data_IF_519473909341
#
_entry.id   IF_519473909341
#
_cell.length_a   1.000
_cell.length_b   1.000
_cell.length_c   1.000
_cell.angle_alpha   90.00
_cell.angle_beta   90.00
_cell.angle_gamma   90.00
#
_symmetry.space_group_name_H-M   'P 1'
#
loop_
_entity.id
_entity.type
_entity.pdbx_description
1 polymer ?
#
# COMPACT_ATOMS: atom_id res chain seq x y z
N UNK A 1 -6.51 9.23 -16.23
CA UNK A 1 -5.61 9.82 -16.61
C UNK A 1 -5.68 9.86 -18.12
N UNK A 2 -5.10 11.13 -18.70
CA UNK A 2 -5.21 11.04 -19.92
C UNK A 2 -3.81 11.39 -20.76
N UNK A 3 -2.78 11.59 -19.68
CA UNK A 3 -1.56 12.15 -20.31
C UNK A 3 -0.50 10.96 -20.32
N UNK A 4 -1.17 9.35 -20.56
CA UNK A 4 -0.33 8.54 -21.21
C UNK A 4 -1.59 7.86 -22.11
N UNK A 5 -2.58 8.42 -22.59
CA UNK A 5 -3.14 7.97 -23.86
C UNK A 5 -2.86 8.17 -25.22
N UNK A 6 -2.49 6.58 -26.15
CA UNK A 6 -1.89 6.53 -26.60
C UNK A 6 -0.66 6.02 -26.94
N UNK A 7 0.08 6.32 -25.81
CA UNK A 7 1.61 6.24 -25.32
C UNK A 7 1.23 4.99 -25.22
N UNK A 8 0.59 3.99 -24.23
CA UNK A 8 0.86 2.54 -23.67
C UNK A 8 1.79 1.99 -24.86
N UNK A 9 1.54 1.55 -26.03
CA UNK A 9 2.08 0.76 -27.19
C UNK A 9 3.56 1.31 -26.73
N UNK A 10 4.49 2.41 -26.97
CA UNK A 10 5.27 2.91 -26.48
C UNK A 10 6.29 2.19 -25.87
N UNK A 11 5.22 2.36 -24.24
CA UNK A 11 5.83 2.32 -22.87
C UNK A 11 5.72 0.77 -22.39
N UNK A 12 5.17 -0.17 -23.50
CA UNK A 12 5.12 -1.50 -23.21
C UNK A 12 6.25 -2.07 -23.78
N UNK A 13 6.88 -1.74 -25.46
CA UNK A 13 7.93 -1.98 -25.91
C UNK A 13 9.31 -1.35 -25.32
N UNK A 14 9.38 -0.09 -25.14
CA UNK A 14 10.38 0.07 -24.34
C UNK A 14 10.20 -0.79 -23.01
N UNK A 15 9.60 -0.78 -22.28
CA UNK A 15 9.60 -2.35 -20.82
C UNK A 15 9.89 -3.40 -21.47
N UNK A 16 9.55 -3.71 -22.47
CA UNK A 16 10.00 -5.36 -23.14
C UNK A 16 11.81 -5.46 -23.77
N UNK A 17 11.94 -3.97 -24.24
CA UNK A 17 13.27 -3.64 -24.76
C UNK A 17 14.67 -3.56 -23.22
N UNK A 18 13.81 -3.58 -22.21
CA UNK A 18 14.57 -3.51 -21.17
C UNK A 18 14.60 -4.00 -19.84
N UNK A 19 14.60 -5.51 -20.25
CA UNK A 19 14.30 -6.73 -19.32
C UNK A 19 14.72 -6.59 -18.09
N UNK A 20 16.17 -6.47 -17.53
CA UNK A 20 16.55 -5.76 -16.41
C UNK A 20 15.86 -5.14 -15.71
N UNK A 21 15.47 -3.56 -16.29
CA UNK A 21 14.42 -2.71 -15.52
C UNK A 21 13.05 -3.66 -15.22
N UNK A 22 12.21 -4.41 -15.79
CA UNK A 22 10.89 -4.62 -15.86
C UNK A 22 10.95 -6.08 -14.42
N UNK A 23 12.49 -6.69 -14.67
CA UNK A 23 12.59 -7.55 -13.37
C UNK A 23 12.65 -6.93 -12.03
N UNK A 24 12.94 -6.22 -12.36
CA UNK A 24 13.49 -5.44 -11.27
C UNK A 24 12.08 -4.75 -10.34
N UNK A 25 11.40 -4.34 -11.00
CA UNK A 25 9.83 -4.04 -11.04
C UNK A 25 8.94 -4.75 -10.56
N UNK A 26 8.84 -5.97 -11.05
CA UNK A 26 8.45 -6.82 -10.50
C UNK A 26 8.94 -7.99 -9.37
N UNK A 27 10.38 -7.86 -8.98
CA UNK A 27 10.86 -8.20 -8.38
C UNK A 27 10.84 -7.74 -6.68
N UNK A 28 10.52 -6.05 -6.94
CA UNK A 28 10.36 -5.27 -5.79
C UNK A 28 8.75 -5.26 -5.58
N UNK A 29 8.04 -5.38 -6.65
CA UNK A 29 6.49 -5.67 -6.46
C UNK A 29 5.74 -7.35 -5.91
N UNK A 30 6.86 -8.03 -5.65
CA UNK A 30 6.62 -9.58 -5.01
C UNK A 30 5.84 -9.72 -3.72
N UNK A 31 6.73 -8.75 -2.61
CA UNK A 31 5.87 -8.96 -1.27
C UNK A 31 4.73 -7.90 -1.45
N UNK A 32 4.04 -6.73 -2.09
CA UNK A 32 3.49 -6.67 -1.97
C UNK A 32 2.06 -7.05 -2.98
N UNK A 33 2.22 -7.82 -3.84
CA UNK A 33 1.61 -8.80 -4.54
C UNK A 33 1.24 -10.04 -3.84
N UNK A 34 1.87 -10.41 -2.59
CA UNK A 34 1.96 -12.06 -1.40
C UNK A 34 1.39 -11.05 -0.34
N UNK A 35 1.30 -10.08 -0.12
CA UNK A 35 1.09 -9.71 1.18
C UNK A 35 -0.86 -9.38 1.35
N UNK A 36 -1.42 -9.80 2.51
CA UNK A 36 -2.35 -10.25 2.84
C UNK A 36 -3.23 -9.01 2.56
N UNK A 37 -4.43 -9.04 2.03
CA UNK A 37 -5.23 -7.81 1.94
C UNK A 37 -5.86 -7.21 3.14
N UNK A 38 -5.59 -5.81 3.39
CA UNK A 38 -5.82 -5.37 4.46
C UNK A 38 -7.08 -4.07 3.96
N UNK A 39 -8.48 -3.90 4.92
CA UNK A 39 -8.84 -2.97 4.43
C UNK A 39 -9.72 -2.29 5.62
N UNK A 40 -9.71 -1.75 5.92
CA UNK A 40 -10.54 -0.91 7.25
C UNK A 40 -12.10 -1.08 7.09
N UNK A 41 -12.57 -2.12 8.01
CA UNK A 41 -14.04 -2.23 7.67
C UNK A 41 -14.89 -0.57 8.39
N UNK A 42 -14.12 -0.57 9.25
CA UNK A 42 -15.27 1.44 9.47
C UNK A 42 -13.71 2.04 9.26
N UNK A 43 -14.39 4.09 9.58
CA UNK A 43 -13.55 4.97 9.95
C UNK A 43 -12.47 5.17 10.72
N UNK A 44 -11.72 3.83 10.86
CA UNK A 44 -10.79 4.11 12.02
C UNK A 44 -9.49 5.19 11.29
N UNK A 45 -9.43 5.22 10.37
CA UNK A 45 -7.43 5.91 10.14
C UNK A 45 -7.70 7.21 10.69
N UNK A 46 -6.93 7.90 11.35
CA UNK A 46 -6.29 8.87 12.08
C UNK A 46 -5.32 9.84 11.12
N UNK A 47 -4.88 10.72 11.71
CA UNK A 47 -3.92 11.67 11.06
C UNK A 47 -2.07 11.07 11.55
N UNK A 48 -1.84 10.77 10.75
CA UNK A 48 -0.44 10.24 9.79
C UNK A 48 0.54 10.59 10.82
N UNK A 49 0.65 11.81 11.27
CA UNK A 49 1.75 12.34 12.09
C UNK A 49 1.87 11.87 13.66
N UNK A 50 0.28 11.46 13.82
CA UNK A 50 0.51 10.65 15.69
C UNK A 50 1.23 9.52 15.08
N UNK A 51 2.05 8.65 14.26
CA UNK A 51 2.76 7.59 13.85
C UNK A 51 3.81 7.35 14.56
N UNK A 52 4.22 8.53 15.63
CA UNK A 52 5.25 8.80 16.15
C UNK A 52 5.72 8.53 17.83
N UNK A 53 6.67 7.98 18.25
CA UNK A 53 7.07 7.68 19.71
C UNK A 53 7.30 9.02 20.30
N UNK A 54 6.37 8.88 21.30
CA UNK A 54 6.12 10.51 22.02
C UNK A 54 7.87 11.03 22.74
N UNK A 55 8.45 9.61 23.19
CA UNK A 55 9.79 9.69 23.75
C UNK A 55 11.35 10.59 22.70
N UNK A 56 10.96 9.89 21.83
CA UNK A 56 12.05 9.67 20.81
C UNK A 56 12.16 10.68 19.46
N UNK A 57 10.83 10.84 19.42
CA UNK A 57 10.02 11.73 18.17
C UNK A 57 10.38 11.15 17.06
N UNK A 58 10.88 9.47 16.72
CA UNK A 58 10.83 8.90 16.07
C UNK A 58 9.70 8.02 14.98
N UNK A 59 9.68 7.88 14.03
CA UNK A 59 8.70 7.16 13.16
C UNK A 59 8.48 5.57 14.28
N UNK A 60 7.34 4.90 14.74
CA UNK A 60 7.08 3.86 15.12
C UNK A 60 7.36 2.98 14.00
N UNK A 61 7.65 1.59 14.43
CA UNK A 61 7.96 0.62 13.33
C UNK A 61 6.06 0.15 12.90
N UNK A 62 6.13 -0.19 11.75
CA UNK A 62 4.86 -0.43 10.98
C UNK A 62 4.79 -1.80 10.53
N UNK A 63 3.73 -2.54 11.59
CA UNK A 63 4.36 -3.91 11.31
C UNK A 63 2.65 -4.45 10.50
N UNK A 64 2.46 -5.36 9.55
CA UNK A 64 1.32 -5.51 9.29
C UNK A 64 0.46 -6.67 10.17
N UNK A 65 1.26 -7.93 10.81
CA UNK A 65 0.70 -8.01 11.55
C UNK A 65 0.22 -8.12 13.35
N UNK A 66 0.96 -6.83 13.48
CA UNK A 66 0.73 -6.53 14.90
C UNK A 66 -0.48 -4.94 14.74
N UNK A 67 -1.36 -4.55 13.87
CA UNK A 67 -2.12 -3.35 14.37
C UNK A 67 -2.59 -2.73 15.38
N UNK A 68 -1.85 -3.27 16.65
CA UNK A 68 -2.29 -2.70 18.33
C UNK A 68 -1.21 -2.69 18.99
N UNK A 69 0.19 -2.81 17.95
CA UNK A 69 1.41 -2.85 19.00
C UNK A 69 2.71 -2.37 18.15
N UNK A 70 2.61 -0.51 18.72
CA UNK A 70 4.03 0.25 18.10
C UNK A 70 5.01 0.47 18.42
N UNK A 71 5.96 -0.43 17.88
CA UNK A 71 7.18 -0.41 18.52
C UNK A 71 8.11 0.98 18.45
N UNK A 72 8.49 1.16 19.29
CA UNK A 72 9.49 2.59 18.58
C UNK A 72 10.68 1.88 18.65
N UNK A 73 11.25 2.62 17.41
CA UNK A 73 13.17 1.54 16.98
C UNK A 73 14.07 1.95 17.83
N UNK A 74 13.72 2.91 18.70
CA UNK A 74 15.19 3.10 19.65
C UNK A 74 15.03 2.13 21.05
N UNK A 75 13.91 1.67 21.54
CA UNK A 75 14.09 1.32 23.25
C UNK A 75 12.51 0.24 23.18
N UNK A 76 12.32 -0.23 21.82
CA UNK A 76 11.18 -1.30 22.00
C UNK A 76 9.83 -1.15 22.12
N UNK A 77 10.06 0.08 23.28
CA UNK A 77 8.59 0.45 23.59
C UNK A 77 7.34 0.76 22.90
N UNK A 78 6.36 0.09 23.27
CA UNK A 78 5.12 -1.05 22.98
C UNK A 78 4.12 0.50 22.89
N UNK A 79 3.56 1.12 22.00
CA UNK A 79 2.61 2.25 21.66
C UNK A 79 0.92 1.55 21.53
N UNK A 80 0.11 1.41 22.19
CA UNK A 80 -0.93 1.06 21.54
C UNK A 80 -2.71 1.97 22.08
N UNK A 81 -3.73 1.82 21.22
CA UNK A 81 -4.44 2.66 20.71
C UNK A 81 -4.20 3.78 20.45
N UNK A 82 -5.74 4.57 20.19
CA UNK A 82 -5.42 6.31 20.08
C UNK A 82 -4.20 7.10 20.75
N UNK A 83 -3.89 7.34 19.96
CA UNK A 83 -3.83 7.85 18.51
C UNK A 83 -2.86 7.19 16.97
N UNK A 84 -1.97 5.77 17.98
CA UNK A 84 -1.42 5.34 17.09
C UNK A 84 -2.09 4.24 16.49
N UNK A 85 -3.24 3.47 16.41
CA UNK A 85 -3.56 2.72 15.72
C UNK A 85 -4.03 3.01 15.17
N UNK A 86 -5.66 4.22 14.85
CA UNK A 86 -5.46 5.35 13.66
C UNK A 86 -4.64 5.86 12.69
N UNK A 87 -3.62 5.89 13.03
CA UNK A 87 -2.68 6.49 12.61
C UNK A 87 -1.66 5.22 11.75
N UNK A 88 -1.55 4.24 12.26
CA UNK A 88 -1.70 2.92 11.81
C UNK A 88 -2.31 2.48 10.50
N UNK A 89 -3.59 2.39 10.53
CA UNK A 89 -4.57 2.18 9.59
C UNK A 89 -4.88 3.49 8.55
N UNK A 90 -4.36 5.14 8.74
CA UNK A 90 -3.91 5.90 7.75
C UNK A 90 -2.80 5.36 7.03
N UNK A 91 -1.54 4.33 7.46
CA UNK A 91 -0.77 4.01 7.07
C UNK A 91 -0.63 2.96 5.62
N UNK A 92 -1.35 1.91 6.76
CA UNK A 92 -1.96 0.73 5.84
C UNK A 92 -2.87 1.33 4.40
N UNK A 93 -3.93 2.25 4.82
CA UNK A 93 -4.82 3.10 3.79
C UNK A 93 -3.64 3.67 2.22
N UNK A 94 -2.71 3.58 2.77
CA UNK A 94 -1.27 4.91 1.83
C UNK A 94 -0.63 3.51 1.04
N UNK A 95 -0.56 2.61 1.91
CA UNK A 95 0.55 0.95 1.37
C UNK A 95 -0.59 0.69 0.31
N UNK A 96 -1.88 0.54 0.34
CA UNK A 96 -2.78 0.04 -0.45
C UNK A 96 -2.99 1.05 -1.63
N UNK A 97 -3.55 2.22 -1.07
CA UNK A 97 -3.03 2.97 -3.03
C UNK A 97 -1.71 2.58 -3.58
N UNK A 98 -0.46 2.76 -2.84
CA UNK A 98 0.58 2.23 -3.60
C UNK A 98 0.64 1.16 -3.99
N UNK A 99 0.16 -0.09 -3.42
CA UNK A 99 0.10 -1.02 -3.89
C UNK A 99 -1.12 -1.10 -5.35
N UNK A 100 -1.99 -0.68 -5.45
CA UNK A 100 -3.05 -0.19 -6.42
C UNK A 100 -2.11 0.14 -7.40
N UNK A 101 -1.44 1.12 -7.72
CA UNK A 101 -0.40 2.06 -8.45
C UNK A 101 0.33 0.94 -9.18
N UNK A 102 1.58 0.77 -7.90
CA UNK A 102 2.14 -0.28 -9.05
C UNK A 102 1.80 -1.56 -9.08
N UNK A 103 1.29 -2.25 -8.81
CA UNK A 103 0.39 -3.53 -9.27
C UNK A 103 -0.47 -3.11 -10.68
N UNK A 104 -1.25 -2.06 -11.02
CA UNK A 104 -1.47 -1.60 -11.47
C UNK A 104 -0.77 -1.40 -12.87
N UNK A 105 0.14 -0.43 -12.39
CA UNK A 105 1.56 -0.35 -13.53
C UNK A 105 1.87 -1.47 -14.22
N UNK A 106 2.26 -2.83 -13.15
CA UNK A 106 3.18 -4.40 -14.06
C UNK A 106 1.66 -5.05 -14.62
N UNK A 107 0.49 -4.72 -14.33
CA UNK A 107 -0.40 -5.61 -14.84
C UNK A 107 -0.72 -5.13 -16.83
N UNK A 108 -0.01 -3.58 -16.92
CA UNK A 108 -0.31 -2.86 -18.14
C UNK A 108 0.89 -2.59 -18.81
N UNK A 109 1.95 -3.35 -18.24
CA UNK A 109 3.44 -3.52 -18.92
C UNK A 109 3.56 -5.06 -19.08
N UNK A 110 2.96 -5.95 -18.20
CA UNK A 110 3.29 -7.22 -18.34
C UNK A 110 1.58 -8.51 -18.98
N UNK A 111 0.50 -7.70 -19.04
CA UNK A 111 -0.65 -7.81 -19.17
C UNK A 111 -0.56 -9.25 -18.25
N UNK A 112 0.21 -9.33 -16.78
CA UNK A 112 -0.20 -10.29 -15.77
C UNK A 112 -1.26 -10.24 -15.62
N UNK A 113 -2.15 -11.45 -14.88
CA UNK A 113 -3.83 -10.85 -14.81
C UNK A 113 -3.50 -11.22 -13.15
N UNK A 114 -2.93 -11.17 -12.81
CA UNK A 114 -2.42 -11.90 -11.00
C UNK A 114 -2.06 -10.62 -10.25
N UNK A 115 -1.82 -9.11 -10.86
CA UNK A 115 -1.48 -8.01 -10.50
C UNK A 115 -2.97 -6.87 -10.52
N UNK A 116 -3.76 -7.15 -11.76
CA UNK A 116 -5.18 -6.51 -12.12
C UNK A 116 -6.20 -7.19 -10.71
N UNK A 117 -6.13 -8.57 -10.72
CA UNK A 117 -6.63 -9.17 -9.87
C UNK A 117 -6.99 -8.53 -8.09
N UNK A 118 -5.54 -8.54 -8.03
CA UNK A 118 -4.66 -7.87 -6.65
C UNK A 118 -5.69 -6.65 -6.32
N UNK A 119 -5.40 -5.55 -7.45
CA UNK A 119 -5.81 -4.19 -7.55
C UNK A 119 -7.25 -4.55 -7.77
N UNK A 120 -8.24 -5.13 -8.21
CA UNK A 120 -9.16 -5.33 -8.08
C UNK A 120 -10.04 -5.72 -6.68
N UNK A 121 -9.45 -6.54 -5.91
CA UNK A 121 -9.31 -6.95 -4.38
C UNK A 121 -9.61 -5.49 -3.27
N UNK A 122 -8.60 -4.94 -3.65
CA UNK A 122 -8.45 -4.00 -3.55
C UNK A 122 -9.36 -2.61 -3.49
N UNK A 123 -9.44 -2.39 -4.53
CA UNK A 123 -10.67 -1.24 -4.98
C UNK A 123 -11.95 -1.56 -4.70
N UNK A 124 -12.61 -3.05 -5.05
CA UNK A 124 -13.75 -2.94 -4.64
C UNK A 124 -13.97 -2.75 -3.26
N UNK A 125 -13.06 -4.06 -2.19
CA UNK A 125 -13.45 -4.10 -0.94
C UNK A 125 -13.38 -2.93 -0.16
N UNK A 126 -12.22 -1.56 -0.89
CA UNK A 126 -13.19 -0.18 -0.34
C UNK A 126 -13.80 0.15 -0.57
N UNK A 127 -14.38 -0.06 -1.82
CA UNK A 127 -15.82 0.23 -2.40
C UNK A 127 -16.60 -0.05 -1.91
N UNK A 128 -17.14 -1.11 -1.48
CA UNK A 128 -17.89 -2.07 -0.35
C UNK A 128 -17.77 -1.24 1.74
N UNK A 129 -17.26 -0.71 1.73
CA UNK A 129 -17.14 -0.09 3.00
C UNK A 129 -17.27 1.48 3.15
N UNK A 130 -16.72 2.37 1.99
CA UNK A 130 -16.75 3.56 1.92
C UNK A 130 -17.81 4.24 2.21
N UNK A 131 -19.41 3.69 1.93
CA UNK A 131 -20.41 4.72 2.23
C UNK A 131 -20.72 4.61 3.69
N UNK A 132 -19.90 3.97 4.34
CA UNK A 132 -20.16 3.56 5.90
C UNK A 132 -18.99 4.12 6.84
N UNK A 133 -18.01 5.27 5.78
CA UNK A 133 -17.19 5.67 6.52
C UNK A 133 -17.83 7.20 6.89
N UNK A 134 -18.45 7.64 8.20
CA UNK A 134 -18.61 8.67 8.98
C UNK A 134 -17.50 9.47 9.64
#
# INVERSE_FOLDING_TARGET
MKQFSGLWPDIVGRAAANSGLLERLVKDAQPVLDAAVRIPQSGIASWNLYYFCPHHGVRLAWRADTPHQHACPVDGEIFSGEPWDGAWWREMNGRNASACQQLGLLWRLTGETAYRDKVRTLLMGYADVYPGYE
#
